data_IF_539442257908
#
_entry.id   IF_539442257908
#
_cell.length_a   1.000
_cell.length_b   1.000
_cell.length_c   1.000
_cell.angle_alpha   90.00
_cell.angle_beta   90.00
_cell.angle_gamma   90.00
#
_symmetry.space_group_name_H-M   'P 1'
#
loop_
_entity.id
_entity.type
_entity.pdbx_description
1 polymer ?
#
# COMPACT_ATOMS: atom_id res chain seq x y z
N UNK A 1 -24.72 -22.34 5.35
CA UNK A 1 -23.67 -21.61 6.05
C UNK A 1 -23.24 -20.36 4.91
N UNK A 2 -23.35 -19.46 5.47
CA UNK A 2 -22.99 -18.08 4.47
C UNK A 2 -22.38 -17.43 5.44
N UNK A 3 -21.12 -17.66 6.13
CA UNK A 3 -19.89 -16.89 6.07
C UNK A 3 -19.55 -15.89 4.97
N UNK A 4 -19.36 -14.91 5.17
CA UNK A 4 -18.70 -13.79 3.94
C UNK A 4 -17.74 -13.12 5.02
N UNK A 5 -16.38 -13.03 4.30
CA UNK A 5 -15.38 -12.45 4.81
C UNK A 5 -15.18 -11.44 3.52
N UNK A 6 -14.49 -10.32 4.24
CA UNK A 6 -13.48 -9.14 3.48
C UNK A 6 -12.53 -8.46 4.24
N UNK A 7 -11.68 -8.67 3.40
CA UNK A 7 -10.12 -7.98 4.48
C UNK A 7 -10.05 -6.51 3.30
N UNK A 8 -9.38 -5.76 4.38
CA UNK A 8 -9.05 -4.18 3.89
C UNK A 8 -7.57 -4.61 3.94
N UNK A 9 -7.00 -3.74 3.20
CA UNK A 9 -5.05 -4.09 3.07
C UNK A 9 -5.37 -2.59 2.69
N UNK A 10 -4.33 -1.96 3.69
CA UNK A 10 -4.29 -0.35 3.77
C UNK A 10 -2.41 0.28 4.08
N UNK A 11 -2.15 1.41 4.39
CA UNK A 11 -1.03 1.88 4.40
C UNK A 11 -1.29 1.87 6.42
N UNK A 12 -0.87 1.59 6.91
CA UNK A 12 -0.71 2.23 8.64
C UNK A 12 -0.27 3.67 8.92
N UNK A 13 -1.59 3.78 9.69
CA UNK A 13 -1.20 5.37 10.19
C UNK A 13 -1.85 6.33 8.81
N UNK A 14 -1.48 6.37 8.02
CA UNK A 14 -1.78 6.94 7.04
C UNK A 14 -3.69 6.57 6.87
N UNK A 15 -4.03 5.46 6.51
CA UNK A 15 -5.00 5.00 5.85
C UNK A 15 -5.75 4.33 7.00
N UNK A 16 -5.70 4.19 8.76
CA UNK A 16 -5.84 3.39 9.60
C UNK A 16 -7.44 3.76 9.65
N UNK A 17 -7.96 4.97 9.73
CA UNK A 17 -9.21 5.47 9.93
C UNK A 17 -10.34 5.10 8.99
N UNK A 18 -9.63 5.53 7.70
CA UNK A 18 -10.74 4.24 6.30
C UNK A 18 -10.58 3.09 6.46
N UNK A 19 -9.70 2.42 7.04
CA UNK A 19 -9.64 1.21 6.96
C UNK A 19 -10.54 0.58 8.05
N UNK A 20 -10.69 1.29 8.89
CA UNK A 20 -11.78 1.67 10.22
C UNK A 20 -13.06 1.41 9.81
N UNK A 21 -13.69 2.36 9.23
CA UNK A 21 -14.79 3.13 8.50
C UNK A 21 -15.49 2.12 7.52
N UNK A 22 -14.35 1.68 6.92
CA UNK A 22 -14.94 0.72 5.57
C UNK A 22 -15.42 -0.84 6.49
N UNK A 23 -14.46 -1.48 7.35
CA UNK A 23 -14.91 -2.79 7.99
C UNK A 23 -15.85 -2.59 9.04
N UNK A 24 -16.08 -1.38 9.87
CA UNK A 24 -17.32 -0.97 10.73
C UNK A 24 -19.03 -0.90 9.80
N UNK A 25 -18.43 0.20 8.78
CA UNK A 25 -19.77 -0.02 7.92
C UNK A 25 -20.34 -0.97 7.07
N UNK A 26 -19.77 -2.21 6.49
CA UNK A 26 -19.83 -3.98 6.49
C UNK A 26 -20.78 -4.15 7.62
N UNK A 27 -20.28 -4.09 8.89
CA UNK A 27 -20.90 -4.96 10.20
C UNK A 27 -22.39 -3.77 10.25
N UNK A 28 -22.44 -2.74 10.30
CA UNK A 28 -23.34 -2.51 10.35
C UNK A 28 -24.68 -2.69 9.60
N UNK A 29 -24.16 -2.60 8.15
CA UNK A 29 -24.99 -2.65 6.91
C UNK A 29 -25.48 -4.02 7.23
N UNK A 30 -24.75 -5.32 7.44
CA UNK A 30 -25.01 -6.34 7.28
C UNK A 30 -26.26 -6.96 8.79
N UNK A 31 -25.84 -6.26 9.91
CA UNK A 31 -27.13 -6.18 10.64
C UNK A 31 -28.71 -5.76 10.58
N UNK A 32 -28.32 -4.77 9.74
CA UNK A 32 -29.65 -4.72 9.14
C UNK A 32 -30.65 -5.35 8.24
N UNK A 33 -29.89 -6.61 7.72
CA UNK A 33 -30.74 -7.91 7.18
C UNK A 33 -30.62 -8.90 8.28
N UNK A 34 -30.38 -8.77 9.70
CA UNK A 34 -30.38 -9.15 10.64
C UNK A 34 -28.91 -10.51 10.96
N UNK A 35 -28.11 -10.23 9.85
CA UNK A 35 -26.83 -10.68 10.11
C UNK A 35 -26.05 -10.60 11.52
N UNK A 36 -25.15 -11.20 11.46
CA UNK A 36 -24.04 -10.90 12.59
C UNK A 36 -22.57 -10.54 12.29
N UNK A 37 -21.74 -9.63 12.85
CA UNK A 37 -20.40 -9.56 12.40
C UNK A 37 -19.44 -8.91 13.15
N UNK A 38 -18.11 -9.13 12.90
CA UNK A 38 -17.22 -9.30 13.33
C UNK A 38 -16.03 -8.16 12.49
N UNK A 39 -16.25 -6.97 13.37
CA UNK A 39 -14.78 -5.88 12.70
C UNK A 39 -13.33 -5.88 13.43
N UNK A 40 -12.32 -6.31 13.03
CA UNK A 40 -10.98 -6.40 13.87
C UNK A 40 -9.94 -6.21 12.48
N UNK A 41 -8.71 -5.79 13.72
CA UNK A 41 -7.30 -5.45 12.93
C UNK A 41 -6.91 -6.50 13.23
N UNK A 42 -5.30 -6.39 12.37
CA UNK A 42 -4.59 -8.49 12.30
C UNK A 42 -3.70 -7.76 13.38
N UNK A 43 -3.79 -8.43 13.98
CA UNK A 43 -2.96 -8.35 15.64
C UNK A 43 -1.28 -7.81 15.44
N UNK A 44 -0.61 -8.75 14.64
CA UNK A 44 0.53 -8.74 14.25
C UNK A 44 1.26 -7.26 13.27
N UNK A 45 0.19 -6.35 13.06
CA UNK A 45 -0.04 -5.31 12.51
C UNK A 45 0.51 -4.33 13.70
N UNK A 46 0.14 -4.47 14.79
CA UNK A 46 0.22 -3.08 15.86
C UNK A 46 1.08 -3.78 16.59
N UNK A 47 1.91 -2.67 17.04
CA UNK A 47 1.62 -1.28 16.34
C UNK A 47 1.93 -0.93 15.09
N UNK A 48 1.06 -0.20 14.84
CA UNK A 48 1.22 0.23 13.21
C UNK A 48 2.16 1.18 12.65
N UNK A 49 2.49 1.32 11.90
CA UNK A 49 3.49 2.16 11.46
C UNK A 49 3.46 3.04 10.15
N UNK A 50 3.86 4.04 9.75
CA UNK A 50 3.83 4.87 8.83
C UNK A 50 4.19 4.04 7.36
N UNK A 51 2.77 4.52 6.79
CA UNK A 51 3.26 3.55 5.28
C UNK A 51 3.41 2.08 5.53
N UNK A 52 3.80 1.64 6.22
CA UNK A 52 3.91 0.08 6.38
C UNK A 52 2.60 -0.68 5.90
N UNK A 53 2.26 -1.58 5.41
CA UNK A 53 0.96 -2.52 5.14
C UNK A 53 0.01 -3.23 5.92
N UNK A 54 -0.81 -3.14 6.65
CA UNK A 54 -1.68 -3.43 7.42
C UNK A 54 -2.74 -4.04 6.89
N UNK A 55 -3.29 -4.59 7.59
CA UNK A 55 -4.99 -5.59 7.53
C UNK A 55 -5.87 -5.46 8.46
N UNK A 56 -6.86 -4.94 8.08
CA UNK A 56 -8.70 -5.15 8.29
C UNK A 56 -9.64 -6.03 8.55
N UNK A 57 -9.74 -6.82 9.00
CA UNK A 57 -11.14 -7.61 8.50
C UNK A 57 -12.77 -7.32 8.79
N UNK A 58 -13.72 -7.56 7.44
CA UNK A 58 -14.77 -7.57 8.20
C UNK A 58 -15.79 -8.89 8.05
N UNK A 59 -15.81 -9.91 8.76
CA UNK A 59 -16.62 -11.23 9.05
C UNK A 59 -18.01 -10.82 9.41
N UNK A 60 -18.51 -11.45 8.45
CA UNK A 60 -20.46 -11.83 8.49
C UNK A 60 -20.77 -13.07 8.05
N UNK A 61 -22.21 -13.41 8.98
CA UNK A 61 -22.52 -14.43 8.98
C UNK A 61 -24.26 -14.53 9.10
N UNK A 62 -24.86 -15.62 8.80
CA UNK A 62 -26.69 -15.42 9.26
C UNK A 62 -26.51 -15.67 10.27
N UNK A 63 -25.94 -16.23 10.94
CA UNK A 63 -25.80 -16.31 12.44
C UNK A 63 -25.03 -16.63 13.77
N UNK A 64 -25.37 -16.93 14.64
CA UNK A 64 -24.06 -16.71 15.60
C UNK A 64 -23.13 -17.81 15.94
N UNK A 65 -23.19 -19.45 15.50
CA UNK A 65 -22.76 -20.76 15.28
C UNK A 65 -21.61 -20.74 14.40
N UNK A 66 -22.03 -19.79 13.16
CA UNK A 66 -21.21 -19.39 11.65
C UNK A 66 -20.03 -18.43 12.00
N UNK A 67 -20.57 -17.17 12.89
CA UNK A 67 -19.43 -16.14 13.32
C UNK A 67 -18.33 -16.34 14.33
N UNK A 68 -18.96 -17.76 15.13
CA UNK A 68 -17.71 -18.54 16.38
C UNK A 68 -16.97 -18.74 15.61
N UNK A 69 -16.60 -18.98 14.52
CA UNK A 69 -15.19 -19.92 13.85
C UNK A 69 -14.30 -18.93 13.61
N UNK A 70 -14.68 -17.84 13.30
CA UNK A 70 -14.14 -16.89 13.63
C UNK A 70 -13.60 -15.49 14.57
N UNK A 71 -14.29 -15.90 15.53
CA UNK A 71 -13.72 -15.13 16.78
C UNK A 71 -12.47 -14.90 17.77
N UNK A 72 -12.00 -15.83 16.85
CA UNK A 72 -10.09 -16.31 17.64
C UNK A 72 -9.46 -16.38 16.74
N UNK A 73 -9.65 -15.75 15.57
CA UNK A 73 -8.38 -15.78 14.82
C UNK A 73 -7.60 -14.46 14.85
N UNK A 74 -6.57 -14.18 14.33
CA UNK A 74 -5.54 -13.23 13.95
C UNK A 74 -5.78 -12.54 12.43
N UNK A 75 -6.28 -13.28 11.63
CA UNK A 75 -6.49 -13.07 10.14
C UNK A 75 -7.37 -14.05 9.65
N UNK A 76 -8.05 -13.79 8.51
CA UNK A 76 -8.64 -15.05 8.01
C UNK A 76 -8.22 -15.87 7.39
N UNK A 77 -8.59 -16.85 7.33
CA UNK A 77 -7.70 -18.13 6.08
C UNK A 77 -8.11 -18.08 4.70
N UNK A 78 -9.37 -16.98 4.91
CA UNK A 78 -9.72 -16.99 3.18
C UNK A 78 -10.67 -15.57 3.34
N UNK A 79 -10.94 -15.06 2.27
CA UNK A 79 -11.71 -13.81 2.24
C UNK A 79 -12.66 -14.10 0.88
N UNK A 80 -13.67 -13.21 0.31
CA UNK A 80 -14.43 -13.32 -0.45
C UNK A 80 -13.88 -12.04 -1.40
N UNK A 81 -13.57 -10.73 -0.68
CA UNK A 81 -13.29 -9.73 -1.30
C UNK A 81 -11.78 -9.04 -0.29
N UNK A 82 -11.38 -8.45 -0.94
CA UNK A 82 -9.83 -8.02 -0.66
C UNK A 82 -10.11 -6.51 -1.68
N UNK A 83 -10.22 -5.64 -0.32
CA UNK A 83 -10.16 -4.27 -0.36
C UNK A 83 -8.88 -3.58 -0.70
N UNK A 84 -8.37 -3.14 -1.59
CA UNK A 84 -6.76 -2.55 -1.49
C UNK A 84 -7.11 -0.67 -1.49
N UNK A 85 -7.11 -0.39 -0.58
CA UNK A 85 -6.90 1.55 -0.44
C UNK A 85 -6.12 1.79 -1.12
N UNK A 86 -5.10 1.44 -1.64
CA UNK A 86 -3.81 2.26 -2.31
C UNK A 86 -2.92 0.95 -3.46
N UNK A 87 -3.07 1.26 -4.56
CA UNK A 87 -2.92 0.80 -5.55
C UNK A 87 -1.28 -0.14 -5.82
N UNK A 88 -0.34 0.98 -5.23
CA UNK A 88 0.59 0.51 -5.07
C UNK A 88 0.68 -0.58 -4.06
N UNK A 89 -0.10 -1.09 -3.50
CA UNK A 89 -0.10 -2.01 -2.57
C UNK A 89 -0.14 -4.02 -3.62
N UNK A 90 -0.98 -3.70 -4.89
CA UNK A 90 -0.82 -4.49 -5.61
C UNK A 90 0.41 -4.93 -6.11
N UNK A 91 1.54 -4.41 -5.80
CA UNK A 91 3.34 -5.00 -5.99
C UNK A 91 3.47 -6.05 -4.58
N UNK A 92 2.47 -5.70 -3.84
CA UNK A 92 2.79 -6.89 -2.29
C UNK A 92 3.12 -6.41 -1.33
N UNK A 93 2.54 -7.37 -0.26
CA UNK A 93 2.54 -6.32 0.77
C UNK A 93 3.06 -7.00 2.14
N UNK A 94 4.35 -6.32 2.83
CA UNK A 94 5.12 -6.96 4.41
C UNK A 94 4.38 -6.23 5.36
N UNK A 95 3.73 -7.15 6.39
CA UNK A 95 3.53 -6.52 7.79
C UNK A 95 4.95 -6.20 8.46
N UNK A 96 4.65 -5.30 9.25
CA UNK A 96 6.36 -4.98 10.38
C UNK A 96 6.25 -6.08 11.05
N UNK A 97 5.23 -7.05 11.45
CA UNK A 97 5.00 -8.59 12.59
C UNK A 97 5.41 -9.66 11.55
N UNK A 98 5.62 -9.56 9.82
CA UNK A 98 5.85 -10.49 9.13
C UNK A 98 7.07 -10.34 8.49
N UNK A 99 8.22 -11.37 8.02
CA UNK A 99 8.91 -11.56 6.98
C UNK A 99 8.82 -11.88 6.11
N UNK A 100 8.84 -11.20 4.70
CA UNK A 100 8.45 -11.87 3.04
C UNK A 100 7.57 -11.20 2.79
N UNK A 101 7.54 -11.25 1.80
CA UNK A 101 6.08 -10.34 0.73
C UNK A 101 5.09 -11.21 0.49
N UNK A 102 3.95 -10.76 0.71
CA UNK A 102 2.59 -11.14 0.34
C UNK A 102 2.50 -10.82 -0.92
N UNK A 103 1.72 -11.40 -1.81
CA UNK A 103 0.78 -11.32 -2.71
C UNK A 103 -0.72 -10.47 -2.05
N UNK A 104 -1.01 -9.18 -2.98
CA UNK A 104 -2.05 -8.26 -2.88
C UNK A 104 -3.72 -9.98 -2.18
N UNK A 105 -3.70 -10.52 -3.44
CA UNK A 105 -4.53 -11.81 -3.87
C UNK A 105 -4.58 -12.75 -2.94
N UNK A 106 -3.76 -12.98 -2.17
CA UNK A 106 -3.09 -14.18 -1.07
C UNK A 106 -4.79 -14.99 -0.70
N UNK A 107 -4.86 -14.17 0.36
CA UNK A 107 -6.34 -14.26 0.47
C UNK A 107 -7.67 -14.58 -0.19
N UNK A 108 -7.90 -13.76 -1.28
CA UNK A 108 -9.05 -14.02 -2.20
C UNK A 108 -8.77 -15.42 -2.65
N UNK A 109 -10.16 -15.62 -2.17
CA UNK A 109 -10.96 -17.28 -2.46
C UNK A 109 -10.83 -17.52 -4.39
N UNK A 110 -11.05 -18.47 -5.03
CA UNK A 110 -11.26 -18.61 -5.99
C UNK A 110 -12.41 -18.11 -6.44
N UNK A 111 -12.62 -17.10 -7.60
CA UNK A 111 -13.91 -16.28 -7.62
C UNK A 111 -14.32 -15.24 -7.35
N UNK A 112 -13.68 -15.17 -6.17
CA UNK A 112 -13.47 -13.75 -5.30
C UNK A 112 -12.92 -12.59 -5.87
N UNK A 113 -12.89 -11.40 -5.34
CA UNK A 113 -12.70 -10.14 -6.10
C UNK A 113 -11.75 -9.46 -4.96
N UNK A 114 -10.67 -9.12 -6.00
CA UNK A 114 -9.56 -7.55 -5.68
C UNK A 114 -10.59 -6.45 -5.97
N UNK A 115 -10.62 -5.48 -5.21
CA UNK A 115 -11.33 -4.68 -5.44
C UNK A 115 -10.26 -3.33 -4.75
N UNK A 116 -9.90 -2.87 -6.09
CA UNK A 116 -8.46 -1.49 -5.72
C UNK A 116 -8.82 -0.42 -5.97
N UNK A 117 -9.22 0.68 -5.02
CA UNK A 117 -8.50 2.21 -5.36
C UNK A 117 -7.72 2.48 -5.90
N UNK A 118 -8.34 3.58 -7.24
CA UNK A 118 -7.15 3.52 -8.37
C UNK A 118 -7.60 4.26 -9.92
N UNK A 119 -6.91 5.32 -9.74
CA UNK A 119 -6.50 6.03 -11.43
C UNK A 119 -6.39 4.83 -12.08
N UNK A 120 -6.09 3.96 -12.23
CA UNK A 120 -5.30 2.84 -12.92
C UNK A 120 -5.95 2.11 -13.62
N UNK A 121 -6.37 1.54 -15.27
CA UNK A 121 -7.08 0.59 -15.42
C UNK A 121 -6.75 -0.84 -15.34
N UNK A 122 -7.72 -1.70 -14.74
CA UNK A 122 -7.70 -3.15 -14.23
C UNK A 122 -6.06 -4.03 -14.74
N UNK A 123 -6.00 -3.25 -16.55
CA UNK A 123 -5.02 -4.22 -17.14
C UNK A 123 -3.18 -3.94 -16.28
N UNK A 124 -3.33 -2.30 -16.29
CA UNK A 124 -2.20 -1.96 -15.87
C UNK A 124 -1.71 -2.74 -13.85
N UNK A 125 -3.11 -2.58 -13.06
CA UNK A 125 -2.69 -3.41 -11.54
C UNK A 125 -2.79 -4.78 -11.62
N UNK A 126 -3.02 -5.33 -12.87
CA UNK A 126 -2.48 -6.97 -13.17
C UNK A 126 -1.27 -7.19 -13.36
N UNK A 127 -0.71 -6.09 -13.78
CA UNK A 127 0.60 -6.49 -14.40
C UNK A 127 1.72 -6.27 -12.85
N UNK A 128 1.19 -5.31 -12.04
CA UNK A 128 2.02 -5.21 -10.55
C UNK A 128 1.13 -6.26 -9.43
N UNK A 129 0.24 -6.94 -9.44
CA UNK A 129 -0.21 -7.80 -8.74
C UNK A 129 0.14 -9.51 -9.20
N UNK A 130 0.89 -10.16 -8.14
CA UNK A 130 1.61 -11.19 -7.80
C UNK A 130 0.71 -12.43 -9.13
N UNK A 131 0.89 -13.24 -9.52
CA UNK A 131 -0.46 -14.31 -10.28
C UNK A 131 -0.46 -15.57 -9.26
N UNK A 132 -1.32 -15.29 -9.44
CA UNK A 132 -2.20 -16.69 -8.54
C UNK A 132 -2.81 -17.95 -9.47
N UNK A 133 -2.60 -19.43 -8.76
CA UNK A 133 -3.09 -20.55 -9.38
C UNK A 133 -4.56 -20.40 -9.47
N UNK A 134 -5.15 -19.61 -9.46
CA UNK A 134 -6.84 -19.52 -9.44
C UNK A 134 -7.13 -18.48 -10.03
N UNK A 135 -8.91 -18.28 -10.45
CA UNK A 135 -9.00 -17.56 -11.19
C UNK A 135 -9.61 -16.39 -9.69
N UNK A 136 -9.75 -15.43 -10.16
CA UNK A 136 -10.31 -14.14 -9.58
C UNK A 136 -10.90 -12.98 -10.13
N UNK A 137 -11.55 -11.97 -9.81
CA UNK A 137 -12.15 -10.55 -10.87
C UNK A 137 -10.98 -9.80 -9.69
N UNK A 138 -11.04 -8.76 -10.68
CA UNK A 138 -10.37 -7.45 -10.35
C UNK A 138 -11.30 -6.20 -10.49
N UNK A 139 -12.04 -5.57 -9.67
CA UNK A 139 -12.48 -4.20 -9.62
C UNK A 139 -11.94 -2.61 -9.42
N UNK A 140 -12.11 -2.24 -9.35
CA UNK A 140 -11.53 -0.70 -9.32
C UNK A 140 -12.72 0.07 -9.20
N UNK A 141 -12.33 0.90 -7.79
CA UNK A 141 -12.85 1.97 -7.05
C UNK A 141 -12.45 3.34 -7.58
N UNK A 142 -12.75 4.01 -8.81
CA UNK A 142 -12.04 4.81 -9.58
C UNK A 142 -11.91 6.55 -8.35
N UNK A 143 -10.82 6.53 -7.97
CA UNK A 143 -9.77 7.73 -6.76
C UNK A 143 -8.72 7.69 -6.76
N UNK A 144 -8.05 8.79 -6.06
CA UNK A 144 -6.59 9.09 -5.73
C UNK A 144 -6.78 8.15 -4.46
N UNK A 145 -5.08 8.03 -3.99
CA UNK A 145 -5.06 7.38 -2.77
C UNK A 145 -5.08 8.44 -1.53
N UNK A 146 -6.37 8.13 -0.43
CA UNK A 146 -6.71 8.82 0.47
C UNK A 146 -5.65 8.73 1.55
N UNK A 147 -4.81 9.49 1.58
CA UNK A 147 -3.65 9.39 2.73
C UNK A 147 -4.36 10.57 3.79
N UNK A 148 -4.23 10.34 5.06
CA UNK A 148 -4.57 11.27 6.50
C UNK A 148 -3.40 10.82 7.27
N UNK A 149 -2.90 12.08 8.39
CA UNK A 149 -2.18 11.55 8.99
C UNK A 149 -2.82 11.11 10.51
N UNK A 150 -2.01 10.50 11.41
CA UNK A 150 -2.68 10.29 12.44
C UNK A 150 -3.66 10.77 13.20
N UNK A 151 -4.01 12.25 13.35
CA UNK A 151 -4.88 13.13 13.93
C UNK A 151 -5.84 13.35 13.11
N UNK A 152 -5.80 13.25 11.66
CA UNK A 152 -6.61 13.68 10.34
C UNK A 152 -7.20 12.52 9.84
N UNK A 153 -8.49 12.79 9.90
CA UNK A 153 -9.25 11.85 8.23
C UNK A 153 -9.50 12.54 7.09
N UNK A 154 -9.01 12.52 6.00
CA UNK A 154 -9.30 13.29 4.81
C UNK A 154 -10.73 12.39 4.49
N UNK A 155 -11.87 13.38 4.51
CA UNK A 155 -13.03 12.67 4.19
C UNK A 155 -13.12 13.01 2.99
N UNK A 156 -12.77 12.27 1.85
CA UNK A 156 -13.15 12.47 0.26
C UNK A 156 -13.75 11.45 -0.38
N UNK A 157 -14.41 10.97 0.90
CA UNK A 157 -15.64 9.82 0.70
C UNK A 157 -15.11 8.49 -0.28
N UNK A 158 -13.50 7.90 0.35
CA UNK A 158 -13.09 6.66 -0.49
C UNK A 158 -13.85 5.54 0.38
N UNK A 159 -14.03 5.90 1.60
CA UNK A 159 -15.13 4.84 2.17
C UNK A 159 -16.54 4.72 1.89
N UNK A 160 -16.89 5.79 1.52
CA UNK A 160 -18.56 5.61 0.94
C UNK A 160 -18.40 5.07 -0.23
N UNK A 161 -17.65 5.30 -1.52
CA UNK A 161 -17.75 4.43 -2.74
C UNK A 161 -17.24 3.15 -2.32
N UNK A 162 -16.07 2.80 -1.60
CA UNK A 162 -16.04 1.13 -1.25
C UNK A 162 -17.43 0.53 -0.59
N UNK A 163 -17.52 1.14 0.07
CA UNK A 163 -19.08 0.76 0.52
C UNK A 163 -19.90 0.27 -0.32
N UNK A 164 -20.28 1.58 -1.14
CA UNK A 164 -21.36 1.66 -2.25
C UNK A 164 -20.80 0.22 -3.22
N UNK A 165 -19.21 -0.36 -3.96
CA UNK A 165 -18.86 -0.90 -4.67
C UNK A 165 -19.24 -2.86 -4.17
N UNK A 166 -18.73 -2.52 -2.72
CA UNK A 166 -19.17 -4.48 -1.89
C UNK A 166 -20.25 -4.88 -2.31
N UNK A 167 -21.66 -4.86 -2.41
CA UNK A 167 -22.98 -5.15 -2.70
C UNK A 167 -22.59 -5.59 -3.85
N UNK A 168 -22.05 -4.59 -4.86
CA UNK A 168 -22.03 -5.27 -6.33
C UNK A 168 -21.21 -6.17 -6.73
N UNK A 169 -19.84 -6.21 -5.90
CA UNK A 169 -18.90 -7.45 -6.46
C UNK A 169 -18.99 -8.45 -5.64
N UNK A 170 -20.22 -8.80 -4.20
CA UNK A 170 -19.97 -9.49 -3.50
C UNK A 170 -21.44 -9.70 -3.12
N UNK A 171 -22.42 -9.54 -3.77
CA UNK A 171 -23.91 -9.30 -3.57
C UNK A 171 -24.88 -10.20 -2.02
N UNK A 172 -24.02 -11.48 -1.94
CA UNK A 172 -24.41 -12.63 -0.63
C UNK A 172 -23.65 -11.35 1.14
N UNK A 173 -22.66 -10.64 0.97
CA UNK A 173 -22.33 -9.29 2.14
C UNK A 173 -23.45 -8.63 2.21
N UNK A 174 -23.84 -7.66 1.58
CA UNK A 174 -25.11 -7.23 1.74
C UNK A 174 -25.76 -6.11 0.61
N UNK A 175 -27.29 -5.43 0.98
CA UNK A 175 -27.66 -5.25 -0.08
C UNK A 175 -27.35 -3.45 -0.06
N UNK A 176 -27.51 -2.91 -1.29
CA UNK A 176 -27.12 -1.51 -1.65
C UNK A 176 -28.27 -1.23 -0.59
N UNK A 177 -29.29 -1.19 -0.43
CA UNK A 177 -30.13 -0.45 0.36
C UNK A 177 -29.49 -0.66 1.67
N UNK A 178 -29.56 -1.53 2.09
CA UNK A 178 -29.05 -1.85 3.89
C UNK A 178 -27.05 -1.36 3.59
N UNK A 179 -26.91 -1.06 2.86
CA UNK A 179 -25.44 -0.01 2.96
C UNK A 179 -25.73 1.61 2.92
N UNK A 180 -26.48 1.86 2.22
CA UNK A 180 -26.84 3.52 1.78
C UNK A 180 -27.67 4.05 3.42
N UNK A 181 -28.78 3.04 4.02
CA UNK A 181 -29.10 3.27 5.70
C UNK A 181 -28.01 3.37 6.24
N UNK A 182 -27.29 2.35 6.39
CA UNK A 182 -25.73 1.85 7.22
C UNK A 182 -25.27 3.60 7.42
N UNK A 183 -24.76 3.86 6.37
CA UNK A 183 -24.01 5.31 5.96
C UNK A 183 -24.77 6.45 6.43
N UNK A 184 -25.80 6.62 5.84
CA UNK A 184 -26.80 7.41 6.08
C UNK A 184 -26.64 7.71 7.97
N UNK A 185 -26.86 6.51 8.58
CA UNK A 185 -27.23 6.40 10.15
C UNK A 185 -25.74 6.81 10.46
N UNK A 186 -24.61 6.43 10.17
CA UNK A 186 -23.15 6.61 10.77
C UNK A 186 -22.51 7.74 10.73
N UNK A 187 -22.76 7.97 9.34
CA UNK A 187 -22.61 9.96 9.11
C UNK A 187 -23.28 11.33 8.90
N UNK A 188 -24.86 10.48 8.73
CA UNK A 188 -25.76 11.66 8.86
C UNK A 188 -25.60 12.87 6.97
N UNK A 189 -24.90 12.21 6.52
CA UNK A 189 -24.88 12.68 4.92
C UNK A 189 -25.25 11.97 4.04
N UNK A 190 -26.25 12.34 3.00
CA UNK A 190 -26.98 12.44 1.58
C UNK A 190 -25.66 12.40 0.33
N UNK A 191 -25.02 12.85 0.83
CA UNK A 191 -23.97 13.03 -0.78
C UNK A 191 -22.98 11.71 -0.33
N UNK A 192 -23.04 11.61 0.69
CA UNK A 192 -21.94 9.88 0.94
C UNK A 192 -22.79 9.02 0.13
N UNK A 193 -24.24 8.56 0.65
CA UNK A 193 -25.19 7.78 0.38
C UNK A 193 -25.02 7.71 -1.13
N UNK A 194 -24.97 9.09 -1.88
CA UNK A 194 -25.00 9.23 -3.31
C UNK A 194 -23.77 9.07 -3.75
N UNK A 195 -22.68 8.95 -3.13
CA UNK A 195 -21.66 8.63 -3.65
C UNK A 195 -21.23 6.79 -3.26
N UNK A 196 -21.81 6.38 -2.69
CA UNK A 196 -21.82 4.84 -2.24
C UNK A 196 -22.58 4.76 -3.56
N UNK A 197 -24.10 5.09 -4.14
CA UNK A 197 -25.02 4.48 -4.91
C UNK A 197 -24.53 4.53 -6.74
N UNK A 198 -23.49 5.70 -6.53
CA UNK A 198 -22.50 5.55 -7.69
C UNK A 198 -21.72 4.91 -7.98
N UNK A 199 -20.87 4.63 -6.65
CA UNK A 199 -20.48 3.70 -7.29
C UNK A 199 -20.50 2.23 -7.32
N UNK A 200 -21.67 1.78 -6.62
CA UNK A 200 -22.22 0.35 -7.34
C UNK A 200 -22.70 0.72 -8.49
N UNK A 201 -23.37 1.47 -9.32
CA UNK A 201 -23.55 1.51 -10.69
C UNK A 201 -22.31 1.32 -11.68
N UNK A 202 -21.30 1.85 -10.66
CA UNK A 202 -19.95 1.96 -12.08
C UNK A 202 -18.99 0.90 -11.81
N UNK A 203 -19.08 0.19 -10.92
CA UNK A 203 -18.22 -0.58 -10.53
C UNK A 203 -18.63 -2.06 -11.37
N UNK A 204 -17.29 -2.12 -11.74
CA UNK A 204 -17.11 -3.32 -13.17
C UNK A 204 -16.18 -3.85 -12.83
N UNK A 205 -15.96 -5.62 -13.16
CA UNK A 205 -15.19 -6.13 -12.72
C UNK A 205 -14.62 -7.23 -14.11
N UNK A 206 -12.97 -6.98 -14.15
CA UNK A 206 -12.58 -7.87 -14.98
C UNK A 206 -12.33 -9.42 -14.59
N UNK A 207 -12.06 -10.62 -15.43
CA UNK A 207 -12.30 -12.05 -14.72
C UNK A 207 -10.27 -11.51 -14.63
N UNK A 208 -9.59 -11.94 -14.13
CA UNK A 208 -7.97 -12.44 -14.33
C UNK A 208 -7.93 -13.44 -14.14
N UNK A 209 -7.73 -14.38 -15.13
CA UNK A 209 -7.42 -16.20 -15.00
C UNK A 209 -5.85 -16.37 -14.51
N UNK A 210 -5.67 -17.80 -14.29
CA UNK A 210 -4.29 -18.28 -13.97
C UNK A 210 -3.27 -17.99 -14.63
N UNK A 211 -2.18 -17.63 -14.38
CA UNK A 211 -1.13 -17.02 -15.06
C UNK A 211 -0.92 -15.48 -15.83
N UNK A 212 -2.18 -15.20 -15.08
CA UNK A 212 -2.11 -13.37 -15.60
C UNK A 212 -1.53 -12.94 -14.15
N UNK A 213 -0.68 -11.80 -14.89
CA UNK A 213 0.09 -10.68 -13.63
C UNK A 213 1.42 -11.07 -13.20
N UNK A 214 2.26 -10.14 -12.48
CA UNK A 214 3.92 -10.16 -12.14
C UNK A 214 4.04 -11.90 -11.70
N UNK A 215 4.72 -12.66 -12.66
CA UNK A 215 5.44 -13.60 -12.49
C UNK A 215 6.40 -13.73 -11.37
N UNK A 216 6.67 -12.84 -10.75
CA UNK A 216 8.08 -12.65 -9.69
C UNK A 216 7.34 -13.58 -8.43
N UNK A 217 8.56 -14.68 -8.11
CA UNK A 217 8.67 -15.46 -6.90
C UNK A 217 8.05 -14.29 -5.81
N UNK A 218 7.20 -13.95 -4.66
CA UNK A 218 7.91 -12.99 -3.54
C UNK A 218 8.45 -13.91 -2.66
N UNK A 219 9.53 -12.63 -1.91
CA UNK A 219 10.58 -13.33 -1.39
C UNK A 219 10.25 -13.95 0.27
N UNK A 220 10.69 -15.29 0.72
CA UNK A 220 10.88 -15.53 1.38
C UNK A 220 11.49 -15.63 2.60
N UNK A 221 11.24 -16.38 3.63
CA UNK A 221 12.45 -16.90 4.35
C UNK A 221 11.73 -17.85 5.46
N UNK A 222 12.98 -18.82 5.51
CA UNK A 222 13.05 -19.87 6.80
C UNK A 222 12.84 -19.26 7.77
N UNK A 223 11.37 -19.25 8.35
CA UNK A 223 11.28 -19.07 9.92
C UNK A 223 12.30 -20.43 10.80
N UNK A 224 12.88 -19.99 11.85
CA UNK A 224 13.06 -21.48 12.58
C UNK A 224 12.31 -21.68 13.37
N UNK A 225 12.17 -23.07 13.39
CA UNK A 225 11.14 -23.28 14.14
C UNK A 225 11.80 -23.19 15.88
N UNK A 226 10.89 -23.63 16.44
CA UNK A 226 10.90 -23.49 18.07
C UNK A 226 12.23 -24.13 18.79
N UNK A 227 12.51 -25.53 17.87
CA UNK A 227 13.18 -26.33 18.13
C UNK A 227 15.00 -26.15 17.76
N UNK A 228 15.21 -25.11 16.39
CA UNK A 228 16.38 -24.38 15.85
C UNK A 228 16.16 -23.24 16.39
N UNK A 229 15.65 -22.31 16.80
CA UNK A 229 16.23 -21.35 17.73
C UNK A 229 17.09 -21.19 18.90
N UNK A 230 18.20 -20.42 18.57
CA UNK A 230 18.81 -19.93 19.63
C UNK A 230 18.60 -19.59 21.54
N UNK A 231 19.36 -20.60 21.94
CA UNK A 231 19.10 -20.45 23.33
C UNK A 231 19.36 -18.61 23.70
N UNK A 232 18.42 -17.91 24.22
CA UNK A 232 18.62 -16.65 24.96
C UNK A 232 18.24 -15.68 23.63
N UNK A 233 18.02 -16.34 22.52
CA UNK A 233 17.40 -14.96 21.58
C UNK A 233 18.72 -14.28 21.02
N UNK A 234 19.93 -14.85 20.83
CA UNK A 234 20.97 -13.84 20.34
C UNK A 234 20.50 -13.40 19.02
N UNK A 235 19.97 -11.79 18.69
CA UNK A 235 20.27 -11.30 17.37
C UNK A 235 21.72 -10.79 17.15
N UNK A 236 22.42 -10.96 16.10
CA UNK A 236 23.62 -10.95 15.58
C UNK A 236 23.25 -9.46 14.92
N UNK A 237 24.02 -8.51 15.15
CA UNK A 237 24.51 -7.00 14.84
C UNK A 237 24.58 -7.14 13.56
N UNK A 238 24.13 -5.79 12.58
CA UNK A 238 24.37 -5.62 11.31
C UNK A 238 26.06 -5.51 11.26
N UNK A 239 26.70 -5.81 10.08
CA UNK A 239 27.75 -5.87 10.42
C UNK A 239 27.79 -4.00 9.89
N UNK A 240 29.53 -3.76 9.49
CA UNK A 240 29.43 -2.36 8.96
C UNK A 240 29.77 -2.35 7.60
N UNK A 241 29.58 -1.05 7.16
CA UNK A 241 29.68 -1.75 5.34
C UNK A 241 30.66 -1.42 4.92
N UNK A 242 30.70 -1.21 3.41
CA UNK A 242 31.88 -2.11 2.94
C UNK A 242 32.06 -0.88 1.55
N UNK A 243 33.04 -0.70 1.16
CA UNK A 243 32.95 0.25 -0.22
C UNK A 243 31.78 -0.52 -1.16
N UNK A 244 31.63 0.92 -1.89
CA UNK A 244 30.49 0.42 -3.41
C UNK A 244 30.10 -0.98 -3.94
N UNK A 245 29.35 -1.73 -3.74
CA UNK A 245 29.52 -2.81 -4.28
C UNK A 245 30.97 -3.74 -4.08
N UNK A 246 31.56 -3.64 -2.86
CA UNK A 246 32.73 -4.42 -2.36
C UNK A 246 33.87 -3.74 -2.99
N UNK A 247 33.30 -2.39 -3.91
CA UNK A 247 35.01 -1.45 -4.64
C UNK A 247 35.79 -1.06 -3.16
N UNK A 248 37.04 -0.56 -3.43
CA UNK A 248 37.94 0.25 -3.23
C UNK A 248 36.95 1.47 -2.94
N UNK A 249 36.51 2.29 -2.75
CA UNK A 249 36.02 3.80 -2.96
C UNK A 249 34.55 3.70 -2.86
N UNK A 250 33.99 4.60 -2.02
CA UNK A 250 32.46 4.82 -1.79
C UNK A 250 32.23 3.98 -0.49
N UNK A 251 30.79 3.65 -0.05
CA UNK A 251 30.62 3.30 0.64
C UNK A 251 29.17 2.71 0.68
N UNK A 252 29.06 1.27 1.33
CA UNK A 252 27.63 0.81 0.68
C UNK A 252 27.48 0.38 2.04
N UNK A 253 26.75 0.74 2.93
CA UNK A 253 26.10 -0.31 4.94
C UNK A 253 25.62 -1.38 3.96
N UNK A 254 25.75 -2.38 5.24
CA UNK A 254 25.16 -3.46 5.43
C UNK A 254 23.59 -3.59 5.75
N UNK A 255 22.52 -4.25 5.34
CA UNK A 255 21.36 -3.85 5.42
C UNK A 255 20.85 -5.35 6.39
N UNK A 256 20.19 -5.27 7.10
CA UNK A 256 19.44 -6.32 7.09
C UNK A 256 18.41 -7.23 6.13
N UNK A 257 18.97 -8.23 6.18
CA UNK A 257 18.63 -9.04 4.49
C UNK A 257 17.12 -9.51 4.90
N UNK A 258 16.95 -9.45 6.01
CA UNK A 258 15.47 -10.39 6.29
C UNK A 258 14.77 -9.39 6.11
N UNK A 259 14.55 -7.45 6.09
CA UNK A 259 13.80 -6.65 6.14
C UNK A 259 13.26 -5.73 4.91
N UNK A 260 13.16 -5.90 3.71
CA UNK A 260 12.94 -5.39 2.93
C UNK A 260 12.00 -4.08 2.99
N UNK A 261 11.88 -2.85 2.30
CA UNK A 261 10.98 -1.96 3.26
C UNK A 261 10.60 -1.59 2.21
N UNK A 262 10.60 -1.86 0.66
CA UNK A 262 10.03 -1.17 -0.58
C UNK A 262 8.36 -1.77 -0.84
N UNK A 263 8.14 -2.55 -0.20
CA UNK A 263 6.68 -2.88 0.22
C UNK A 263 6.16 -1.92 0.90
N UNK A 264 6.53 -0.75 1.73
CA UNK A 264 5.88 0.10 2.33
C UNK A 264 5.42 1.44 1.06
N UNK A 265 6.47 1.74 0.16
CA UNK A 265 6.36 2.70 -0.56
C UNK A 265 5.01 2.86 -1.70
N UNK A 266 4.59 4.29 -1.37
CA UNK A 266 3.60 5.10 -1.75
C UNK A 266 4.44 5.61 -3.23
N UNK A 267 5.42 6.46 -3.20
CA UNK A 267 6.42 7.15 -4.08
C UNK A 267 7.79 6.72 -3.41
N UNK A 268 8.69 6.95 -4.60
CA UNK A 268 10.13 6.55 -4.33
C UNK A 268 11.02 8.01 -5.16
N UNK A 269 12.07 7.97 -4.46
CA UNK A 269 13.13 9.34 -4.62
C UNK A 269 13.60 9.04 -6.14
N UNK A 270 13.67 9.78 -7.02
CA UNK A 270 14.53 9.61 -8.29
C UNK A 270 15.37 11.17 -8.28
N UNK A 271 16.99 10.62 -8.58
CA UNK A 271 17.90 11.52 -8.70
C UNK A 271 18.44 12.09 -9.90
N UNK A 272 18.50 13.38 -9.88
CA UNK A 272 19.15 14.16 -10.99
C UNK A 272 20.75 14.03 -10.36
N UNK A 273 21.38 13.66 -10.70
CA UNK A 273 23.20 12.95 -10.80
C UNK A 273 23.82 14.48 -11.21
N UNK A 274 23.15 14.86 -12.23
CA UNK A 274 24.09 16.50 -12.76
C UNK A 274 24.03 17.58 -12.16
N UNK A 275 22.62 17.74 -11.56
CA UNK A 275 22.63 18.77 -10.56
C UNK A 275 22.85 18.77 -9.16
N UNK A 276 23.37 16.96 -8.63
CA UNK A 276 23.50 17.13 -7.06
C UNK A 276 25.15 17.82 -7.15
N UNK A 277 25.18 18.63 -6.11
CA UNK A 277 26.45 19.46 -4.99
C UNK A 277 27.20 18.58 -4.43
N UNK A 278 27.13 17.23 -4.31
CA UNK A 278 27.46 16.18 -3.10
C UNK A 278 27.31 17.02 -1.82
N UNK A 279 26.55 17.79 -1.32
CA UNK A 279 26.42 17.63 -0.36
C UNK A 279 25.85 17.01 1.33
N UNK A 280 26.08 15.45 0.65
CA UNK A 280 25.92 14.99 1.83
C UNK A 280 24.16 14.34 2.60
N UNK A 281 23.23 15.66 2.76
CA UNK A 281 22.66 16.07 3.49
C UNK A 281 21.00 14.74 3.39
N UNK A 282 20.94 14.06 2.22
CA UNK A 282 20.13 13.44 1.61
C UNK A 282 20.80 12.03 2.49
N UNK A 283 22.07 11.85 2.66
CA UNK A 283 22.57 10.51 3.62
C UNK A 283 22.72 10.19 4.94
N UNK A 284 22.69 11.90 5.09
CA UNK A 284 22.75 11.95 6.48
C UNK A 284 21.47 11.85 7.05
N UNK A 285 20.37 11.77 6.76
CA UNK A 285 18.78 12.29 6.93
C UNK A 285 18.08 11.21 6.74
N UNK A 286 18.69 10.63 5.77
CA UNK A 286 17.92 9.16 5.35
C UNK A 286 18.02 8.69 7.31
N UNK A 287 16.65 8.28 7.18
CA UNK A 287 16.18 7.22 8.67
C UNK A 287 16.74 5.73 8.29
N UNK A 288 17.01 5.14 7.42
CA UNK A 288 17.07 4.22 6.75
C UNK A 288 17.86 3.65 6.27
N UNK A 289 19.25 4.45 6.67
CA UNK A 289 20.06 4.62 5.60
C UNK A 289 20.06 4.11 3.95
N UNK A 290 19.34 4.20 3.27
CA UNK A 290 19.25 3.42 2.43
C UNK A 290 19.62 4.46 0.88
N UNK A 291 20.75 5.50 1.18
CA UNK A 291 21.43 6.23 0.03
C UNK A 291 23.08 5.22 0.51
N UNK A 292 23.83 4.62 -1.21
CA UNK A 292 24.79 4.26 -1.01
C UNK A 292 25.77 5.23 -1.39
N UNK A 293 27.29 5.61 -1.15
CA UNK A 293 28.24 6.43 -1.44
C UNK A 293 28.93 6.14 -2.69
N UNK A 294 29.01 6.75 -3.53
CA UNK A 294 29.45 5.82 -5.17
C UNK A 294 30.96 6.59 -5.33
N UNK A 295 31.14 5.56 -6.03
CA UNK A 295 33.17 5.70 -6.20
C UNK A 295 33.50 7.57 -6.97
N UNK A 296 32.55 8.03 -7.10
CA UNK A 296 32.43 9.31 -7.96
C UNK A 296 31.85 10.33 -6.42
N UNK A 297 31.53 10.16 -5.81
CA UNK A 297 30.83 10.85 -4.35
C UNK A 297 29.72 11.49 -4.59
N UNK A 298 28.76 10.64 -5.29
CA UNK A 298 27.17 10.81 -5.39
C UNK A 298 27.03 9.70 -4.40
N UNK A 299 25.18 9.90 -4.27
CA UNK A 299 24.45 9.33 -3.38
C UNK A 299 23.84 8.48 -3.94
N UNK A 300 23.53 7.30 -4.46
CA UNK A 300 22.70 5.87 -5.15
C UNK A 300 21.61 5.81 -4.36
N UNK A 301 20.42 5.65 -4.30
CA UNK A 301 19.00 5.08 -3.00
C UNK A 301 18.61 3.64 -3.64
N UNK A 302 19.32 2.51 -2.66
CA UNK A 302 18.93 1.42 -2.51
C UNK A 302 17.80 1.47 -2.83
N UNK A 303 16.56 1.04 -3.63
CA UNK A 303 15.26 0.57 -3.75
C UNK A 303 14.89 -0.30 -2.72
N UNK A 304 15.37 -1.62 -2.91
CA UNK A 304 15.05 -2.58 -1.50
C UNK A 304 14.93 -2.06 -0.40
N UNK A 305 15.57 -0.89 -0.04
CA UNK A 305 15.58 -0.77 1.38
C UNK A 305 14.86 1.11 1.77
N UNK A 306 14.65 1.62 0.84
CA UNK A 306 13.79 3.07 0.68
C UNK A 306 12.51 2.32 0.92
N UNK A 307 12.06 2.93 1.80
CA UNK A 307 10.54 3.30 2.66
C UNK A 307 9.58 4.34 2.00
N UNK A 308 10.25 5.17 1.09
CA UNK A 308 10.02 5.79 0.46
C UNK A 308 9.37 7.41 1.13
N UNK A 309 10.01 7.50 2.63
CA UNK A 309 9.27 8.62 3.36
C UNK A 309 9.43 10.07 3.12
N UNK A 310 10.59 10.47 2.09
CA UNK A 310 10.49 11.57 1.29
C UNK A 310 11.19 12.51 1.90
N UNK A 311 12.15 12.46 3.11
CA UNK A 311 12.95 12.87 4.01
C UNK A 311 14.39 13.93 3.16
N UNK A 312 14.82 12.81 1.86
CA UNK A 312 15.96 12.91 1.07
C UNK A 312 15.55 14.44 0.06
N UNK A 313 14.19 14.35 -0.65
CA UNK A 313 13.84 15.54 -1.33
C UNK A 313 13.64 16.62 -0.66
N UNK A 314 12.93 16.58 1.11
CA UNK A 314 12.72 17.83 1.73
C UNK A 314 14.15 18.53 2.43
N UNK A 315 15.33 17.86 2.49
CA UNK A 315 16.71 18.20 2.72
C UNK A 315 17.30 18.50 1.93
N UNK A 316 17.11 18.34 0.62
CA UNK A 316 17.61 18.92 -0.55
C UNK A 316 17.97 19.79 -0.94
N UNK A 317 19.23 20.74 -1.06
CA UNK A 317 19.78 22.31 -1.16
C UNK A 317 19.33 22.52 -2.62
N UNK A 318 19.39 21.86 -3.48
CA UNK A 318 19.14 22.30 -5.09
C UNK A 318 17.95 21.78 -5.51
N UNK A 319 17.06 22.75 -5.79
CA UNK A 319 15.72 22.08 -6.86
C UNK A 319 15.42 21.58 -7.64
N UNK A 320 14.49 20.02 -7.54
CA UNK A 320 14.50 19.54 -8.04
C UNK A 320 15.84 18.40 -8.36
N UNK A 321 16.79 18.28 -7.76
CA UNK A 321 17.80 17.44 -7.65
C UNK A 321 17.52 15.70 -7.11
N UNK A 322 16.49 15.61 -6.19
CA UNK A 322 16.16 14.48 -5.23
C UNK A 322 14.32 14.99 -5.60
N UNK A 323 13.88 13.98 -6.40
CA UNK A 323 12.34 14.08 -6.45
C UNK A 323 11.63 13.18 -6.15
N UNK A 324 10.26 13.26 -5.13
CA UNK A 324 9.38 11.87 -5.08
C UNK A 324 8.35 11.58 -6.11
N UNK A 325 8.66 10.49 -6.55
CA UNK A 325 7.79 10.17 -7.70
C UNK A 325 6.29 9.07 -7.42
N UNK A 326 5.55 8.95 -8.20
CA UNK A 326 4.61 7.55 -7.53
C UNK A 326 4.96 6.46 -8.11
N UNK A 327 5.46 5.57 -6.74
CA UNK A 327 5.76 4.22 -6.73
C UNK A 327 4.83 2.97 -7.93
N UNK A 328 3.80 3.60 -8.29
CA UNK A 328 3.69 3.01 -9.70
C UNK A 328 3.89 3.38 -11.26
N UNK A 329 4.89 4.19 -11.09
CA UNK A 329 5.66 4.29 -12.62
C UNK A 329 6.54 3.08 -12.38
N UNK A 330 6.97 2.24 -11.47
CA UNK A 330 8.23 1.54 -11.73
C UNK A 330 7.86 0.30 -11.63
N UNK A 331 8.61 -0.60 -12.48
CA UNK A 331 9.16 -2.29 -12.30
C UNK A 331 9.63 -2.58 -11.24
N UNK A 332 10.62 -2.21 -11.16
CA UNK A 332 11.88 -2.86 -10.60
C UNK A 332 12.27 -2.19 -9.50
N UNK A 333 13.10 -2.57 -8.62
CA UNK A 333 14.20 -1.92 -7.56
C UNK A 333 15.98 -1.62 -8.03
N UNK A 334 16.11 -1.61 -9.23
CA UNK A 334 17.13 -1.59 -9.55
C UNK A 334 18.06 0.44 -9.53
N UNK A 335 19.30 -0.28 -9.39
CA UNK A 335 20.60 1.47 -8.94
C UNK A 335 19.74 2.37 -10.28
N UNK A 336 19.63 3.59 -9.95
CA UNK A 336 19.57 4.61 -10.70
C UNK A 336 20.74 5.21 -11.10
N UNK A 337 21.95 4.93 -10.05
CA UNK A 337 23.36 5.65 -10.54
C UNK A 337 23.67 4.85 -11.24
N UNK A 338 24.01 3.09 -11.35
CA UNK A 338 24.28 2.34 -12.58
C UNK A 338 23.62 2.97 -13.80
N UNK A 339 22.19 3.14 -13.91
CA UNK A 339 21.65 3.38 -14.77
C UNK A 339 22.12 4.63 -15.64
N UNK A 340 22.22 5.53 -14.82
CA UNK A 340 22.97 6.90 -15.00
C UNK A 340 24.57 6.62 -15.89
N UNK A 341 25.50 5.84 -15.26
CA UNK A 341 26.31 5.60 -15.75
C UNK A 341 26.83 4.76 -16.88
N UNK A 342 25.65 4.04 -16.93
CA UNK A 342 25.74 2.90 -18.38
C UNK A 342 25.33 4.06 -19.72
N UNK A 343 24.41 4.81 -19.37
CA UNK A 343 23.72 6.07 -20.66
C UNK A 343 23.10 6.78 -19.69
N UNK A 344 24.01 8.43 -19.98
CA UNK A 344 23.41 9.58 -18.72
C UNK A 344 22.29 10.45 -19.78
N UNK A 345 22.12 10.00 -20.84
CA UNK A 345 21.29 10.90 -22.12
C UNK A 345 20.17 10.30 -21.82
N UNK A 346 19.81 8.76 -22.09
CA UNK A 346 18.94 8.21 -21.63
C UNK A 346 18.20 8.06 -20.50
N UNK A 347 19.14 8.09 -18.97
CA UNK A 347 18.24 8.53 -17.96
C UNK A 347 18.03 9.67 -17.65
N UNK A 348 18.94 10.86 -18.12
CA UNK A 348 18.27 12.45 -17.78
C UNK A 348 17.19 12.53 -18.63
N UNK A 349 16.49 11.66 -19.82
CA UNK A 349 15.54 11.92 -20.67
C UNK A 349 14.57 11.02 -19.65
N UNK A 350 14.53 10.05 -19.52
CA UNK A 350 13.48 9.07 -18.52
C UNK A 350 13.32 10.15 -17.38
N UNK A 351 14.56 10.34 -16.03
CA UNK A 351 14.34 10.91 -15.35
C UNK A 351 12.65 12.52 -15.43
N UNK A 352 13.56 12.85 -16.48
CA UNK A 352 12.68 14.44 -16.95
C UNK A 352 11.74 13.96 -17.38
N UNK A 353 11.37 13.16 -18.20
CA UNK A 353 9.64 12.51 -17.97
C UNK A 353 9.49 12.31 -16.81
N UNK A 354 9.57 11.06 -16.18
CA UNK A 354 9.12 11.25 -14.78
C UNK A 354 8.50 12.62 -13.56
N UNK A 355 9.42 13.35 -13.46
CA UNK A 355 9.51 14.40 -12.62
C UNK A 355 8.49 15.38 -13.38
N UNK A 356 8.64 15.51 -14.80
CA UNK A 356 7.16 16.66 -15.62
C UNK A 356 6.39 15.76 -15.41
N UNK A 357 6.11 14.54 -15.51
CA UNK A 357 4.71 13.97 -15.06
C UNK A 357 4.32 14.08 -13.62
N UNK A 358 4.79 13.70 -12.91
CA UNK A 358 4.97 13.91 -11.34
C UNK A 358 4.50 15.55 -10.94
N UNK A 359 4.58 16.72 -11.92
CA UNK A 359 4.25 17.75 -11.65
C UNK A 359 3.26 18.16 -11.53
N UNK A 360 2.23 17.06 -12.12
CA UNK A 360 1.08 16.90 -12.34
C UNK A 360 0.07 15.95 -11.78
N UNK A 361 0.74 15.46 -10.46
CA UNK A 361 0.37 14.47 -9.31
C UNK A 361 0.36 15.13 -8.29
N UNK A 362 -0.27 15.17 -7.38
CA UNK A 362 -0.45 16.11 -6.05
C UNK A 362 0.45 14.73 -5.63
N UNK A 363 1.21 15.17 -4.45
CA UNK A 363 2.10 14.79 -3.88
C UNK A 363 1.27 14.06 -2.43
N UNK A 364 1.28 13.03 -2.59
CA UNK A 364 0.57 11.58 -1.23
C UNK A 364 0.69 11.94 -0.12
N UNK A 365 1.65 11.74 0.13
CA UNK A 365 2.10 11.98 1.68
C UNK A 365 3.36 12.68 2.09
N UNK A 366 3.80 13.23 3.29
CA UNK A 366 5.25 14.44 3.81
C UNK A 366 4.15 15.14 4.18
N UNK A 367 4.47 15.60 5.48
CA UNK A 367 3.94 16.94 5.86
C UNK A 367 4.93 17.83 5.08
N UNK A 368 4.29 19.05 4.68
CA UNK A 368 5.19 19.92 3.90
C UNK A 368 4.73 21.41 4.81
N UNK A 369 3.67 21.31 5.35
CA UNK A 369 2.79 22.44 6.69
C UNK A 369 1.98 22.11 7.24
N UNK A 370 1.51 22.59 8.63
CA UNK A 370 0.37 22.62 9.06
C UNK A 370 -0.72 23.07 8.12
N UNK A 371 -1.64 21.90 7.76
CA UNK A 371 -2.82 22.61 6.51
C UNK A 371 -2.65 22.28 5.66
N UNK A 372 -1.99 21.42 5.43
CA UNK A 372 -1.93 20.77 3.81
C UNK A 372 -2.58 19.87 3.22
N UNK A 373 -3.37 18.88 4.10
CA UNK A 373 -4.57 18.20 3.43
C UNK A 373 -5.88 19.27 3.68
N UNK A 374 -5.87 20.02 4.70
CA UNK A 374 -7.22 21.16 4.57
C UNK A 374 -7.15 21.79 2.99
N UNK A 375 -5.99 22.39 2.54
CA UNK A 375 -6.01 23.25 1.37
C UNK A 375 -6.28 21.87 0.03
N UNK A 376 -5.95 20.82 0.34
CA UNK A 376 -5.88 19.27 -0.87
C UNK A 376 -7.50 19.39 -0.31
N UNK A 377 -8.15 19.33 0.25
CA UNK A 377 -9.87 18.83 0.25
C UNK A 377 -10.60 20.00 -0.38
N UNK A 378 -10.04 21.58 0.14
CA UNK A 378 -10.58 21.80 -0.28
C UNK A 378 -10.48 22.45 -1.79
N UNK A 379 -9.36 22.05 -2.30
CA UNK A 379 -9.10 22.02 -4.26
C UNK A 379 -9.99 20.63 -4.94
N UNK A 380 -9.77 19.72 -4.56
CA UNK A 380 -10.66 18.17 -4.88
C UNK A 380 -12.57 19.09 -4.43
N UNK A 381 -13.19 19.88 -3.61
CA UNK A 381 -14.47 20.11 -3.72
C UNK A 381 -14.88 20.89 -4.81
N UNK A 382 -13.95 21.74 -5.18
CA UNK A 382 -13.95 22.20 -6.86
C UNK A 382 -14.37 21.59 -7.86
N UNK A 383 -13.93 20.17 -8.62
CA UNK A 383 -13.70 19.53 -9.17
C UNK A 383 -15.22 18.04 -9.54
#
# INVERSE_FOLDING_TARGET
>A
MTKVAVEVVYRGIFQKTLATNITRGIVFAARREGKVGLAFGRYGDSPERNGIPAKRFAVVADNQEELEENLAMYEAGDVDVTVVVDDTLCKGVESWGWYGLQPINALTRTNGTVLVTSMQGPDNLVRDTHQKDAPYRLGVVKGTVSFSGLWVYKDDHTDARILGALPKVCPELVSIDSMAEAILEQWKDEVKVDSARKAYDRTDTRVVEPGEGNSEIPFSFDLPGWTNMEEGIVIRGIEQGTGFREGSEGYEPKRNPYFKKYSTRSMRPVIDFETCIKCTLCWLQCPDTCFDVTPDGLYDANMDSCCGCGVCEAVCPVPDCVTMVGEKNFTDNSSQWEAWQKDKDEYNKWMKDLVQEQKQDSRSHGFHHVGQYKEEIAQMEEV
#
